data_IF_032321379034
#
_entry.id   IF_032321379034
#
_cell.length_a   1.000
_cell.length_b   1.000
_cell.length_c   1.000
_cell.angle_alpha   90.00
_cell.angle_beta   90.00
_cell.angle_gamma   90.00
#
_symmetry.space_group_name_H-M   'P 1'
#
loop_
_entity.id
_entity.type
_entity.pdbx_description
1 polymer ?
#
# COMPACT_ATOMS: atom_id res chain seq x y z
N UNK A 1 32.14 -47.49 -8.55
CA UNK A 1 31.09 -46.60 -7.98
C UNK A 1 31.57 -45.21 -7.39
N UNK A 2 31.18 -44.06 -8.37
CA UNK A 2 31.23 -42.57 -8.70
C UNK A 2 29.82 -42.15 -7.88
N UNK A 3 29.84 -41.56 -6.75
CA UNK A 3 29.12 -40.88 -6.08
C UNK A 3 29.18 -39.45 -6.60
N UNK A 4 28.20 -39.05 -7.69
CA UNK A 4 27.47 -38.26 -8.44
C UNK A 4 27.44 -36.91 -7.17
N UNK A 5 28.37 -35.50 -7.65
CA UNK A 5 28.45 -34.63 -6.53
C UNK A 5 27.05 -33.59 -7.67
N UNK A 6 26.61 -33.53 -7.83
CA UNK A 6 25.82 -32.29 -8.82
C UNK A 6 24.07 -31.71 -8.41
N UNK A 7 24.35 -31.84 -7.38
CA UNK A 7 23.27 -31.12 -6.99
C UNK A 7 24.16 -29.97 -6.04
N UNK A 8 23.89 -28.26 -6.04
CA UNK A 8 24.81 -27.72 -5.48
C UNK A 8 23.55 -27.44 -4.36
N UNK A 9 24.19 -27.81 -3.21
CA UNK A 9 23.66 -27.61 -1.41
C UNK A 9 23.48 -26.03 -1.68
N UNK A 10 22.06 -25.62 -2.21
CA UNK A 10 21.47 -24.53 -1.50
C UNK A 10 21.95 -24.03 -0.16
N UNK A 11 23.58 -23.90 0.24
CA UNK A 11 23.71 -23.49 1.37
C UNK A 11 22.80 -22.20 2.11
N UNK A 12 21.72 -22.12 2.78
CA UNK A 12 21.05 -21.50 3.44
C UNK A 12 21.69 -20.48 4.22
N UNK A 13 21.11 -19.17 3.98
CA UNK A 13 21.44 -17.95 4.13
C UNK A 13 22.37 -17.99 5.82
N UNK A 14 23.34 -17.85 5.99
CA UNK A 14 23.18 -18.01 7.42
C UNK A 14 22.39 -16.19 8.31
N UNK A 15 21.52 -16.68 9.29
CA UNK A 15 20.51 -16.19 9.58
C UNK A 15 21.32 -15.05 10.68
N UNK A 16 21.01 -13.80 10.07
CA UNK A 16 20.98 -12.48 10.09
C UNK A 16 20.12 -11.38 10.91
N UNK A 17 19.63 -11.17 12.25
CA UNK A 17 18.84 -10.46 12.60
C UNK A 17 19.52 -9.51 13.23
N UNK A 18 19.02 -7.92 12.09
CA UNK A 18 18.92 -6.79 12.80
C UNK A 18 17.68 -6.66 13.56
N UNK A 19 17.73 -6.06 14.92
CA UNK A 19 17.14 -6.23 16.13
C UNK A 19 16.94 -4.41 16.43
N UNK A 20 16.26 -3.65 16.27
CA UNK A 20 15.90 -1.76 16.60
C UNK A 20 14.92 -2.19 17.82
N UNK A 21 15.55 -1.29 18.46
CA UNK A 21 15.24 -0.83 19.67
C UNK A 21 15.75 0.84 20.53
N UNK A 22 14.84 1.70 19.89
CA UNK A 22 14.97 2.97 19.71
C UNK A 22 13.68 4.08 20.53
N UNK A 23 13.85 4.87 21.76
CA UNK A 23 12.74 5.88 21.57
C UNK A 23 12.79 7.12 20.36
N UNK A 24 13.62 7.26 19.90
CA UNK A 24 14.13 8.29 19.43
C UNK A 24 14.79 8.14 17.48
N UNK A 25 14.83 6.62 17.41
CA UNK A 25 14.59 6.47 15.89
C UNK A 25 13.83 6.59 14.92
N UNK A 26 13.70 7.61 13.95
CA UNK A 26 12.49 7.98 12.89
C UNK A 26 12.74 7.54 11.69
N UNK A 27 13.65 6.60 11.67
CA UNK A 27 13.52 6.03 10.44
C UNK A 27 15.11 4.53 10.08
N UNK A 28 14.54 4.03 9.41
CA UNK A 28 16.51 3.70 8.78
C UNK A 28 16.01 3.15 7.25
N UNK A 29 17.24 2.98 6.73
CA UNK A 29 17.59 2.81 4.86
C UNK A 29 18.74 1.66 4.99
N UNK A 30 18.08 0.91 4.10
CA UNK A 30 19.07 -0.53 4.81
C UNK A 30 19.49 -0.94 3.39
N UNK A 31 20.63 -0.47 2.30
CA UNK A 31 21.25 -0.61 1.35
C UNK A 31 21.99 -1.53 1.05
N UNK A 32 21.82 -2.60 0.17
CA UNK A 32 23.20 -4.06 0.01
C UNK A 32 23.20 -4.51 1.70
N UNK A 33 22.23 -4.35 2.81
CA UNK A 33 22.89 -5.11 4.06
C UNK A 33 22.26 -6.74 3.81
N UNK A 34 23.23 -7.53 4.37
CA UNK A 34 23.26 -9.10 4.44
C UNK A 34 22.46 -9.62 4.96
N UNK A 35 21.12 -8.80 5.88
CA UNK A 35 20.55 -9.32 7.06
C UNK A 35 19.53 -10.10 6.29
N UNK A 36 19.03 -10.81 7.32
CA UNK A 36 17.88 -12.42 6.89
C UNK A 36 16.14 -11.61 7.17
N UNK A 37 16.24 -10.99 9.20
CA UNK A 37 15.17 -10.57 9.27
C UNK A 37 15.02 -9.16 9.69
N UNK A 38 14.51 -7.78 9.72
CA UNK A 38 14.35 -7.14 10.64
C UNK A 38 13.42 -7.03 11.62
N UNK A 39 13.57 -6.84 12.90
CA UNK A 39 13.12 -6.72 14.32
C UNK A 39 12.93 -5.58 14.95
N UNK A 40 11.33 -4.84 14.70
CA UNK A 40 11.47 -3.74 15.21
C UNK A 40 10.86 -3.84 16.99
N UNK A 41 11.93 -3.70 17.66
CA UNK A 41 11.06 -3.85 18.96
C UNK A 41 10.50 -2.91 19.53
N UNK A 42 11.11 -2.15 20.10
CA UNK A 42 10.34 -0.55 20.80
C UNK A 42 11.30 0.82 19.98
N UNK A 43 10.10 0.69 18.74
CA UNK A 43 10.18 2.07 18.06
C UNK A 43 9.16 3.08 18.09
N UNK A 44 9.11 3.35 19.25
CA UNK A 44 7.73 4.63 18.92
C UNK A 44 8.00 5.84 17.66
N UNK A 45 8.86 6.47 17.79
CA UNK A 45 9.12 7.66 16.65
C UNK A 45 9.33 7.18 15.21
N UNK A 46 9.32 6.01 14.96
CA UNK A 46 9.78 5.45 13.61
C UNK A 46 8.75 5.56 12.61
N UNK A 47 9.41 6.10 11.61
CA UNK A 47 7.99 6.63 10.27
C UNK A 47 8.25 6.06 9.31
N UNK A 48 9.30 5.42 9.12
CA UNK A 48 9.77 4.55 7.74
C UNK A 48 11.04 3.37 7.53
N UNK A 49 10.73 2.50 7.05
CA UNK A 49 11.21 1.62 6.93
C UNK A 49 11.83 1.60 5.34
N UNK A 50 12.79 1.59 4.64
CA UNK A 50 13.77 1.40 3.37
C UNK A 50 14.66 0.54 3.15
N UNK A 51 14.20 -1.03 2.59
CA UNK A 51 14.91 -1.77 2.44
C UNK A 51 15.00 -2.02 0.56
N UNK A 52 16.62 -1.70 -0.28
CA UNK A 52 16.93 -1.80 -1.51
C UNK A 52 17.98 -2.86 -1.40
N UNK A 53 17.82 -3.71 -2.52
CA UNK A 53 19.10 -4.45 -2.79
C UNK A 53 19.65 -5.40 -1.70
N UNK A 54 18.66 -5.42 -0.82
CA UNK A 54 18.88 -6.71 0.37
C UNK A 54 18.77 -7.78 0.40
N UNK A 55 19.42 -8.25 -0.49
CA UNK A 55 19.23 -9.49 -1.48
C UNK A 55 18.38 -11.05 -0.12
N UNK A 56 19.03 -11.06 0.96
CA UNK A 56 18.88 -12.28 2.02
C UNK A 56 17.75 -11.59 2.70
N UNK A 57 17.14 -10.52 2.61
CA UNK A 57 15.92 -10.28 3.43
C UNK A 57 14.78 -10.80 2.78
N UNK A 58 14.25 -11.81 4.30
CA UNK A 58 13.08 -12.39 4.35
C UNK A 58 12.15 -12.23 4.93
N UNK A 59 12.06 -11.62 6.12
CA UNK A 59 10.54 -11.11 7.21
C UNK A 59 11.42 -10.15 7.91
N UNK A 60 9.95 -9.30 8.01
CA UNK A 60 9.58 -8.04 8.89
C UNK A 60 9.11 -8.63 10.40
N UNK A 61 9.21 -8.43 11.54
CA UNK A 61 8.48 -8.37 12.92
C UNK A 61 8.49 -6.52 13.22
N UNK A 62 7.23 -6.53 13.72
CA UNK A 62 6.66 -5.61 14.49
C UNK A 62 6.13 -5.71 15.61
N UNK A 63 6.98 -5.57 16.79
CA UNK A 63 6.47 -5.46 18.56
C UNK A 63 5.99 -4.21 18.81
N UNK A 64 6.48 -3.17 18.23
CA UNK A 64 5.99 -2.02 19.15
C UNK A 64 6.55 -1.26 18.16
N UNK A 65 6.19 -0.31 17.32
CA UNK A 65 6.57 0.61 16.03
C UNK A 65 5.28 1.54 15.29
N UNK A 66 4.23 2.38 16.30
CA UNK A 66 2.61 2.31 15.95
C UNK A 66 2.38 3.03 14.82
N UNK A 67 3.10 4.11 14.59
CA UNK A 67 3.40 5.43 13.56
C UNK A 67 4.11 4.97 12.68
N UNK A 68 4.79 3.69 12.03
CA UNK A 68 5.61 3.87 10.88
C UNK A 68 4.79 3.91 9.69
N UNK A 69 4.61 4.27 8.93
CA UNK A 69 3.69 4.79 7.55
C UNK A 69 4.13 4.39 6.20
N UNK A 70 5.72 4.54 6.22
CA UNK A 70 6.48 4.38 4.93
C UNK A 70 6.90 3.26 5.29
N UNK A 71 6.86 1.99 3.99
CA UNK A 71 7.76 0.68 4.08
C UNK A 71 8.13 0.65 2.43
N UNK A 72 9.27 0.53 1.85
CA UNK A 72 9.85 0.07 0.52
C UNK A 72 10.84 -0.71 0.68
N UNK A 73 10.30 -1.68 0.09
CA UNK A 73 11.44 -2.55 -0.36
C UNK A 73 11.40 -2.79 -1.87
N UNK A 74 13.11 -2.76 -2.65
CA UNK A 74 12.94 -3.06 -3.63
C UNK A 74 14.27 -3.72 -3.90
N UNK A 75 14.13 -4.85 -4.80
CA UNK A 75 14.83 -5.89 -4.84
C UNK A 75 15.80 -6.68 -3.81
N UNK A 76 14.42 -6.96 -2.62
CA UNK A 76 15.19 -7.73 -1.92
C UNK A 76 14.55 -9.21 -2.30
N UNK A 77 15.47 -9.77 -3.00
CA UNK A 77 14.90 -11.49 -3.96
C UNK A 77 14.24 -12.24 -2.94
N UNK A 78 14.99 -12.15 -1.79
CA UNK A 78 14.00 -13.89 -0.44
C UNK A 78 12.97 -12.42 0.14
N UNK A 79 12.50 -11.49 -0.09
CA UNK A 79 11.31 -10.80 0.47
C UNK A 79 10.58 -11.68 0.48
N UNK A 80 9.57 -12.33 1.97
CA UNK A 80 8.32 -12.97 1.88
C UNK A 80 7.12 -12.04 1.86
N UNK A 81 6.57 -11.90 0.94
CA UNK A 81 5.61 -10.84 0.99
C UNK A 81 4.77 -10.91 1.54
N UNK A 82 4.15 -11.74 1.63
CA UNK A 82 3.01 -12.38 2.36
C UNK A 82 3.10 -12.10 4.18
N UNK A 83 4.56 -12.56 4.73
CA UNK A 83 4.49 -12.52 5.95
C UNK A 83 4.91 -10.87 6.42
N UNK A 84 5.38 -10.28 5.34
CA UNK A 84 5.54 -8.68 5.69
C UNK A 84 4.30 -7.77 5.49
N UNK A 85 3.34 -8.62 4.41
CA UNK A 85 2.15 -7.41 4.33
C UNK A 85 1.47 -7.72 5.46
N UNK A 86 1.24 -9.27 5.84
CA UNK A 86 0.54 -9.51 7.04
C UNK A 86 0.52 -9.18 8.36
N UNK A 87 2.20 -8.56 8.48
CA UNK A 87 2.54 -8.14 9.84
C UNK A 87 2.45 -6.43 9.67
N UNK A 88 2.66 -5.62 8.65
CA UNK A 88 2.71 -4.42 8.36
C UNK A 88 0.85 -4.21 8.27
N UNK A 89 -0.27 -4.85 8.14
CA UNK A 89 -1.53 -4.73 8.03
C UNK A 89 -1.98 -4.73 9.66
N UNK A 90 -1.34 -5.62 10.16
CA UNK A 90 -1.78 -6.01 11.75
C UNK A 90 -0.94 -5.48 12.45
N UNK A 91 0.06 -4.09 12.65
CA UNK A 91 0.12 -2.91 13.13
C UNK A 91 -0.93 -1.81 13.46
N UNK A 92 -1.32 -1.45 14.92
CA UNK A 92 -2.47 -0.50 15.03
C UNK A 92 -2.63 0.33 14.21
N UNK A 93 -3.89 0.76 13.86
CA UNK A 93 -4.13 1.89 13.32
C UNK A 93 -4.36 3.48 13.44
N UNK A 94 -2.93 3.67 13.89
CA UNK A 94 -2.89 5.16 14.53
C UNK A 94 -2.22 6.23 13.26
N UNK A 95 -2.18 5.33 11.76
CA UNK A 95 -1.22 6.21 10.55
C UNK A 95 -2.00 5.10 9.21
N UNK A 96 -2.23 6.39 8.46
CA UNK A 96 -1.97 5.41 7.22
C UNK A 96 -0.90 4.89 6.75
N UNK A 97 -1.17 3.72 5.78
CA UNK A 97 0.25 2.69 5.62
C UNK A 97 0.42 3.51 4.04
N UNK A 98 1.50 3.17 3.47
CA UNK A 98 2.02 3.39 2.14
C UNK A 98 3.07 2.20 1.74
N UNK A 99 3.11 1.38 1.48
CA UNK A 99 4.14 0.04 1.02
C UNK A 99 4.11 -0.31 -0.10
N UNK A 100 5.83 0.34 -0.76
CA UNK A 100 5.91 0.05 -2.02
C UNK A 100 7.13 -1.29 -1.99
N UNK A 101 6.46 -2.00 -3.07
CA UNK A 101 6.83 -3.55 -3.49
C UNK A 101 7.73 -3.66 -4.87
N UNK A 102 9.05 -3.84 -4.84
CA UNK A 102 9.51 -4.14 -6.16
C UNK A 102 10.10 -5.72 -6.56
N UNK A 103 8.97 -6.44 -6.33
CA UNK A 103 9.70 -8.01 -6.51
C UNK A 103 10.46 -8.13 -7.16
N UNK A 104 11.31 -9.05 -6.80
CA UNK A 104 12.29 -9.74 -7.94
C UNK A 104 11.55 -11.23 -8.15
N UNK A 105 10.73 -12.05 -8.22
CA UNK A 105 10.10 -12.80 -8.71
C UNK A 105 8.71 -12.75 -8.90
N UNK A 106 7.94 -13.65 -9.66
CA UNK A 106 6.13 -13.38 -10.03
C UNK A 106 5.30 -14.10 -9.08
N UNK A 107 4.71 -12.43 -9.05
CA UNK A 107 3.82 -12.22 -7.74
C UNK A 107 2.52 -13.22 -8.35
N UNK A 108 2.37 -14.42 -7.58
CA UNK A 108 0.38 -14.37 -7.70
C UNK A 108 0.04 -13.84 -6.95
N UNK A 109 -0.97 -12.99 -7.86
CA UNK A 109 -1.23 -11.27 -7.92
C UNK A 109 -3.27 -12.19 -6.74
N UNK A 110 -3.50 -12.86 -7.53
CA UNK A 110 -5.49 -13.34 -7.30
C UNK A 110 -5.05 -13.81 -6.01
N UNK A 111 -3.99 -14.94 -5.70
CA UNK A 111 -3.62 -15.52 -4.04
C UNK A 111 -3.20 -14.01 -3.06
N UNK A 112 -2.36 -13.32 -3.19
CA UNK A 112 -1.95 -11.70 -2.69
C UNK A 112 -3.00 -11.15 -2.26
N UNK A 113 -3.98 -10.98 -3.53
CA UNK A 113 -5.11 -9.79 -3.10
C UNK A 113 -6.22 -10.41 -2.04
N UNK A 114 -6.75 -11.71 -2.33
CA UNK A 114 -7.31 -12.62 -1.05
C UNK A 114 -6.72 -12.81 -0.03
N UNK A 115 -5.76 -12.89 0.49
CA UNK A 115 -4.89 -12.99 1.79
C UNK A 115 -5.15 -11.35 2.30
N UNK A 116 -4.88 -10.64 1.04
CA UNK A 116 -5.15 -8.83 1.61
C UNK A 116 -6.31 -8.63 2.38
N UNK A 117 -7.31 -9.06 0.90
CA UNK A 117 -8.67 -8.40 1.83
C UNK A 117 -9.67 -9.22 2.53
N UNK A 118 -9.23 -10.40 2.32
CA UNK A 118 -9.91 -11.18 3.64
C UNK A 118 -9.40 -11.15 4.84
N UNK A 119 -8.53 -10.60 5.26
CA UNK A 119 -7.61 -10.78 6.46
C UNK A 119 -8.52 -9.44 7.24
N UNK A 120 -8.60 -9.64 8.50
CA UNK A 120 -8.80 -8.96 9.63
C UNK A 120 -8.06 -7.38 10.13
N UNK A 121 -7.77 -6.83 8.61
CA UNK A 121 -7.06 -5.67 9.16
C UNK A 121 -8.19 -4.43 9.00
N UNK A 122 -7.89 -3.55 10.20
CA UNK A 122 -8.92 -2.42 10.40
C UNK A 122 -8.67 -1.10 9.40
N UNK A 123 -8.48 -1.02 7.94
CA UNK A 123 -8.29 -0.44 7.27
C UNK A 123 -9.16 -0.71 5.97
N UNK A 124 -9.56 0.46 5.25
CA UNK A 124 -9.59 0.51 3.92
C UNK A 124 -8.41 0.46 3.01
N UNK A 125 -8.21 -0.48 2.24
CA UNK A 125 -7.30 -1.25 1.42
C UNK A 125 -7.08 -0.24 0.07
N UNK A 126 -5.89 0.02 -1.03
CA UNK A 126 -5.97 -0.56 -2.21
C UNK A 126 -4.55 -0.88 -2.71
N UNK A 127 -4.46 -2.05 -3.14
CA UNK A 127 -3.56 -2.64 -4.02
C UNK A 127 -3.48 -2.19 -5.47
N UNK A 128 -2.10 -1.51 -5.57
CA UNK A 128 -1.90 -0.82 -7.17
C UNK A 128 -1.08 -2.38 -8.01
N UNK A 129 -1.29 -2.56 -9.14
CA UNK A 129 -0.47 -3.33 -10.06
C UNK A 129 -0.08 -2.16 -11.24
N UNK A 130 1.62 -1.82 -11.18
CA UNK A 130 1.82 -1.11 -11.94
C UNK A 130 2.93 -1.91 -12.94
N UNK A 131 3.28 -1.64 -13.77
CA UNK A 131 3.81 -2.21 -14.98
C UNK A 131 4.73 -1.39 -16.27
N UNK A 132 4.91 -0.22 -15.20
CA UNK A 132 5.95 0.49 -16.33
C UNK A 132 7.17 0.09 -16.37
N UNK A 133 8.43 0.16 -17.10
CA UNK A 133 9.72 0.13 -17.29
C UNK A 133 10.25 1.07 -18.56
N UNK A 134 11.15 2.12 -18.19
CA UNK A 134 11.18 1.95 -16.22
C UNK A 134 10.40 2.24 -15.35
N UNK A 135 11.04 2.34 -14.07
CA UNK A 135 9.98 2.48 -13.19
C UNK A 135 9.42 4.35 -13.45
N UNK A 136 8.49 4.55 -13.16
CA UNK A 136 7.73 6.10 -12.62
C UNK A 136 7.39 6.44 -11.11
N UNK A 137 8.32 7.03 -11.00
CA UNK A 137 8.52 8.14 -9.46
C UNK A 137 7.31 8.91 -9.39
N UNK A 138 6.99 9.11 -10.59
CA UNK A 138 5.73 9.85 -10.21
C UNK A 138 4.03 9.97 -9.70
N UNK A 139 4.26 8.33 -10.06
CA UNK A 139 3.27 7.27 -10.14
C UNK A 139 2.85 7.34 -7.92
N UNK A 140 4.23 7.08 -7.69
CA UNK A 140 4.65 7.05 -6.03
C UNK A 140 3.95 8.44 -5.29
N UNK A 141 4.66 9.27 -5.94
CA UNK A 141 4.22 10.77 -5.37
C UNK A 141 2.43 10.85 -5.47
N UNK A 142 1.82 9.92 -6.92
CA UNK A 142 -0.01 10.37 -6.88
C UNK A 142 -0.77 9.62 -5.99
N UNK A 143 0.11 8.20 -4.90
CA UNK A 143 -0.88 7.51 -5.22
C UNK A 143 -0.90 7.84 -3.28
N UNK A 144 0.14 8.61 -2.93
CA UNK A 144 0.12 9.10 -1.73
C UNK A 144 -0.92 10.13 -1.55
N UNK A 145 -0.83 10.87 -2.67
CA UNK A 145 -2.07 11.91 -2.21
C UNK A 145 -3.27 11.86 -2.35
N UNK A 146 -3.89 10.67 -2.72
CA UNK A 146 -4.99 9.97 -2.64
C UNK A 146 -5.78 9.14 -0.97
N UNK A 147 -4.58 8.71 -0.96
CA UNK A 147 -4.35 8.11 0.42
C UNK A 147 -4.99 9.43 1.34
N UNK A 148 -3.97 10.13 1.27
CA UNK A 148 -4.52 11.57 2.12
C UNK A 148 -5.51 11.96 1.88
N UNK A 149 -6.32 12.22 0.35
CA UNK A 149 -7.68 12.78 0.32
C UNK A 149 -8.36 11.78 1.17
N UNK A 150 -8.42 10.19 0.88
CA UNK A 150 -9.81 9.50 1.26
C UNK A 150 -9.71 9.59 2.92
N UNK A 151 -8.13 9.43 3.33
CA UNK A 151 -8.71 9.50 4.96
C UNK A 151 -8.79 10.76 5.22
N UNK A 152 -8.49 11.77 5.17
CA UNK A 152 -8.99 13.75 4.98
C UNK A 152 -10.56 13.29 5.16
N UNK A 153 -10.94 12.36 4.60
CA UNK A 153 -12.75 12.67 3.83
C UNK A 153 -12.93 11.81 4.81
N UNK A 154 -12.54 10.47 5.43
CA UNK A 154 -12.93 9.52 6.18
C UNK A 154 -12.99 10.23 7.62
N UNK A 155 -12.20 10.67 8.11
CA UNK A 155 -11.42 11.48 9.21
C UNK A 155 -12.57 12.64 9.54
N UNK A 156 -12.84 13.46 8.65
CA UNK A 156 -14.02 14.71 8.59
C UNK A 156 -15.74 14.07 8.75
N UNK A 157 -15.81 12.98 8.12
CA UNK A 157 -17.10 12.50 8.14
C UNK A 157 -17.20 11.78 9.68
N UNK A 158 -16.26 11.27 10.15
CA UNK A 158 -15.86 10.60 11.52
C UNK A 158 -16.21 11.40 12.93
N UNK A 159 -15.88 12.54 12.50
CA UNK A 159 -15.02 13.51 14.14
C UNK A 159 -16.82 14.76 13.21
N UNK A 160 -16.29 15.18 12.75
CA UNK A 160 -17.73 16.15 12.62
C UNK A 160 -19.04 15.65 11.46
N UNK A 161 -19.59 15.15 10.89
CA UNK A 161 -20.54 14.67 9.99
C UNK A 161 -21.29 13.27 10.65
N UNK A 162 -20.99 12.78 12.29
CA UNK A 162 -21.29 11.58 13.04
C UNK A 162 -21.12 9.96 12.15
N UNK A 163 -20.14 10.09 11.19
CA UNK A 163 -20.03 8.60 10.25
C UNK A 163 -19.70 7.48 11.97
N UNK A 164 -20.49 6.55 11.73
CA UNK A 164 -19.74 5.16 12.34
C UNK A 164 -18.81 4.72 12.03
N UNK A 165 -17.13 4.77 12.93
CA UNK A 165 -16.08 4.56 13.08
C UNK A 165 -16.27 2.99 12.38
N UNK A 166 -15.81 2.55 11.62
CA UNK A 166 -16.08 1.08 11.14
C UNK A 166 -14.37 0.35 11.64
N UNK A 167 -14.99 -1.26 12.07
CA UNK A 167 -14.10 -1.77 13.11
C UNK A 167 -13.72 -3.22 11.99
N UNK A 168 -12.92 -4.05 12.60
CA UNK A 168 -12.82 -5.55 11.76
C UNK A 168 -11.77 -6.27 12.72
N UNK A 169 -12.24 -7.11 13.00
CA UNK A 169 -11.59 -8.22 13.73
C UNK A 169 -11.59 -9.67 13.33
N UNK A 170 -11.10 -10.18 14.15
CA UNK A 170 -11.23 -11.93 13.50
C UNK A 170 -12.33 -12.84 13.81
N UNK A 171 -13.27 -11.97 14.33
CA UNK A 171 -14.89 -12.37 14.09
C UNK A 171 -15.91 -12.38 13.00
N UNK A 172 -15.09 -11.16 12.43
CA UNK A 172 -15.66 -10.85 11.07
C UNK A 172 -15.30 -11.68 9.86
N UNK A 173 -14.02 -12.38 10.33
CA UNK A 173 -13.48 -13.39 8.69
C UNK A 173 -14.12 -14.66 9.23
N UNK A 174 -14.89 -15.10 10.58
CA UNK A 174 -15.95 -15.79 10.48
C UNK A 174 -17.28 -15.79 10.03
N UNK A 175 -17.89 -14.66 10.21
CA UNK A 175 -19.17 -14.17 9.46
C UNK A 175 -19.32 -14.22 8.26
N UNK A 176 -18.25 -13.39 7.18
CA UNK A 176 -17.77 -13.29 6.19
C UNK A 176 -16.62 -13.97 5.37
N UNK A 177 -16.91 -15.13 5.40
CA UNK A 177 -16.27 -16.66 5.16
C UNK A 177 -15.77 -16.50 3.35
N UNK A 178 -16.78 -15.68 2.27
CA UNK A 178 -16.95 -15.17 0.93
C UNK A 178 -16.28 -14.25 0.36
N UNK A 179 -15.66 -14.14 -0.60
CA UNK A 179 -15.67 -12.75 -1.13
C UNK A 179 -17.05 -11.84 -1.75
N UNK A 180 -17.45 -10.53 -1.41
CA UNK A 180 -16.15 -9.77 -1.28
C UNK A 180 -15.46 -9.90 0.66
N UNK A 181 -15.37 -10.71 1.14
CA UNK A 181 -15.38 -10.53 2.57
C UNK A 181 -15.78 -9.79 3.60
N UNK A 182 -16.90 -9.01 3.75
CA UNK A 182 -17.41 -7.84 3.74
C UNK A 182 -17.04 -6.23 3.76
N UNK A 183 -15.97 -6.82 2.59
CA UNK A 183 -15.44 -5.20 1.95
C UNK A 183 -16.65 -4.82 1.03
N UNK A 184 -16.09 -3.65 0.40
CA UNK A 184 -16.70 -2.92 -0.90
C UNK A 184 -15.68 -3.09 -1.96
N UNK A 185 -15.21 -4.11 -2.30
CA UNK A 185 -13.87 -4.29 -3.09
C UNK A 185 -14.55 -3.89 -4.90
N UNK A 186 -13.68 -3.50 -5.02
CA UNK A 186 -13.80 -3.01 -6.73
C UNK A 186 -12.38 -2.74 -7.66
N UNK A 187 -12.40 -3.07 -8.82
CA UNK A 187 -11.25 -2.79 -9.54
C UNK A 187 -11.49 -1.47 -10.35
N UNK A 188 -10.01 -1.12 -10.53
CA UNK A 188 -10.22 0.22 -11.68
C UNK A 188 -8.87 -0.18 -12.36
N UNK A 189 -8.87 0.13 -13.69
CA UNK A 189 -7.65 0.06 -14.89
C UNK A 189 -7.73 1.51 -15.09
N UNK A 190 -6.41 1.54 -15.88
CA UNK A 190 -6.13 3.11 -16.77
C UNK A 190 -4.53 2.41 -17.12
N UNK A 191 -4.07 3.32 -17.89
CA UNK A 191 -2.75 3.49 -18.21
C UNK A 191 -2.13 5.11 -17.42
N UNK A 192 -0.90 5.20 -17.12
CA UNK A 192 -0.15 6.26 -16.95
C UNK A 192 0.89 6.35 -17.85
N UNK A 193 1.42 7.79 -18.21
CA UNK A 193 2.58 7.59 -18.82
C UNK A 193 2.72 6.67 -20.00
N UNK A 194 1.68 5.90 -20.69
CA UNK A 194 1.91 4.52 -21.37
C UNK A 194 2.04 3.48 -20.87
N UNK A 195 1.89 3.60 -19.64
CA UNK A 195 1.96 1.89 -18.96
C UNK A 195 0.64 2.01 -18.02
N UNK A 196 0.50 0.52 -17.93
CA UNK A 196 -0.93 -0.38 -17.44
C UNK A 196 -0.43 -0.13 -16.24
N UNK A 197 -2.01 0.24 -15.59
CA UNK A 197 -2.48 -0.39 -14.10
C UNK A 197 -3.36 -0.43 -13.55
N UNK A 198 -3.45 -1.80 -12.62
CA UNK A 198 -4.30 -2.27 -12.30
C UNK A 198 -4.48 -2.08 -10.43
N UNK A 199 -5.65 -1.40 -10.69
CA UNK A 199 -6.13 -1.57 -8.46
C UNK A 199 -6.90 -2.07 -8.47
N UNK A 200 -6.79 -2.31 -7.49
CA UNK A 200 -8.15 -3.33 -6.60
C UNK A 200 -8.06 -2.23 -5.33
N UNK A 201 -9.10 -2.25 -4.50
CA UNK A 201 -9.75 -1.02 -3.84
C UNK A 201 -11.01 -1.06 -2.87
N UNK A 202 -11.14 -1.28 -1.72
CA UNK A 202 -12.16 -0.60 -1.23
C UNK A 202 -12.53 0.64 -0.94
N UNK A 203 -11.20 1.61 -1.25
CA UNK A 203 -11.21 3.09 -0.90
C UNK A 203 -12.65 3.65 -1.02
N UNK A 204 -13.19 4.14 -0.23
CA UNK A 204 -14.88 5.23 -0.12
C UNK A 204 -14.10 6.06 -1.21
N UNK A 205 -15.25 6.38 -1.88
CA UNK A 205 -15.44 7.82 -3.00
C UNK A 205 -14.52 8.13 -3.74
N UNK A 206 -13.86 6.92 -3.80
CA UNK A 206 -12.57 7.06 -4.87
C UNK A 206 -12.92 6.55 -6.75
N UNK A 207 -14.01 5.71 -6.67
CA UNK A 207 -14.59 5.56 -7.88
C UNK A 207 -15.69 6.95 -7.99
N UNK A 208 -15.98 7.60 -7.36
CA UNK A 208 -16.88 9.36 -7.46
C UNK A 208 -16.21 10.17 -8.03
N UNK A 209 -15.12 10.77 -6.78
CA UNK A 209 -14.27 11.34 -7.16
C UNK A 209 -13.41 11.16 -8.53
N UNK A 210 -12.99 9.81 -8.93
CA UNK A 210 -12.34 9.44 -10.43
C UNK A 210 -13.51 10.09 -11.45
N UNK A 211 -14.73 10.31 -11.47
CA UNK A 211 -15.57 10.10 -12.52
C UNK A 211 -15.97 11.93 -12.52
N UNK A 212 -15.73 12.68 -11.59
CA UNK A 212 -16.15 13.77 -10.94
C UNK A 212 -15.27 14.87 -12.07
N UNK A 213 -15.95 15.59 -12.60
CA UNK A 213 -15.49 16.83 -13.54
C UNK A 213 -14.33 17.78 -12.61
N UNK A 214 -12.96 18.39 -13.17
CA UNK A 214 -12.32 19.06 -12.50
C UNK A 214 -13.66 20.22 -11.85
N UNK A 215 -13.07 20.66 -10.80
CA UNK A 215 -13.01 21.97 -10.32
C UNK A 215 -12.55 23.33 -11.49
N UNK A 216 -13.15 24.36 -11.18
CA UNK A 216 -12.59 25.87 -11.60
C UNK A 216 -11.12 26.28 -10.99
N UNK A 217 -11.00 25.18 -10.07
CA UNK A 217 -9.39 25.30 -9.37
C UNK A 217 -8.62 24.70 -9.66
N UNK A 218 -8.97 23.67 -11.34
CA UNK A 218 -8.30 23.27 -11.64
C UNK A 218 -6.74 23.70 -12.21
N UNK A 219 -5.65 23.12 -12.16
CA UNK A 219 -4.42 23.82 -12.78
C UNK A 219 -4.33 23.25 -14.28
N UNK A 220 -4.25 24.13 -15.27
CA UNK A 220 -4.25 23.40 -16.61
C UNK A 220 -2.36 23.43 -16.94
N UNK A 221 -1.72 23.65 -15.67
CA UNK A 221 -0.44 23.62 -16.23
C UNK A 221 0.41 22.55 -16.22
N UNK A 222 -0.28 21.47 -16.32
CA UNK A 222 0.48 20.30 -16.83
C UNK A 222 -0.18 19.85 -18.00
N UNK A 223 0.85 18.84 -18.80
CA UNK A 223 0.85 18.45 -20.19
C UNK A 223 0.05 16.95 -20.10
N UNK A 224 -0.11 15.98 -19.12
CA UNK A 224 -0.58 14.54 -18.81
C UNK A 224 -2.34 14.54 -19.06
N UNK A 225 -2.37 13.82 -19.93
CA UNK A 225 -4.12 13.96 -20.12
C UNK A 225 -4.41 12.94 -18.66
N UNK A 226 -5.95 13.89 -18.13
CA UNK A 226 -6.55 13.86 -17.14
C UNK A 226 -7.00 11.83 -16.90
N UNK A 227 -7.42 11.34 -18.05
CA UNK A 227 -8.07 10.09 -18.70
C UNK A 227 -6.82 9.22 -18.62
N UNK A 228 -5.74 9.41 -18.61
CA UNK A 228 -4.40 8.74 -18.69
C UNK A 228 -3.80 8.60 -17.05
N UNK A 229 -4.26 9.36 -15.67
CA UNK A 229 -3.91 9.49 -14.63
C UNK A 229 -4.47 7.93 -13.67
N UNK A 230 -3.50 7.20 -12.94
CA UNK A 230 -3.44 6.74 -11.53
C UNK A 230 -4.37 7.99 -11.31
N UNK A 231 -5.52 9.03 -10.94
CA UNK A 231 -5.80 10.13 -10.18
C UNK A 231 -5.27 10.84 -9.91
N UNK A 232 -5.51 12.11 -10.21
CA UNK A 232 -4.70 13.58 -9.19
C UNK A 232 -5.67 14.43 -8.93
N UNK A 233 -5.93 14.96 -7.55
CA UNK A 233 -6.62 15.84 -7.05
C UNK A 233 -6.08 16.77 -7.01
N UNK A 234 -4.82 17.15 -6.93
CA UNK A 234 -3.74 17.97 -7.64
C UNK A 234 -4.44 18.90 -8.84
N UNK A 235 -4.69 17.82 -10.29
CA UNK A 235 -4.97 18.59 -11.32
C UNK A 235 -6.49 18.70 -11.74
N UNK A 236 -7.16 17.71 -10.81
CA UNK A 236 -8.90 18.35 -10.90
C UNK A 236 -9.15 19.39 -10.12
N UNK A 237 -8.05 20.37 -9.29
CA UNK A 237 -8.36 21.09 -8.19
C UNK A 237 -8.73 20.77 -7.04
N UNK A 238 -9.08 19.54 -6.99
CA UNK A 238 -9.83 18.73 -5.44
C UNK A 238 -8.70 18.56 -4.51
N UNK A 239 -8.46 19.72 -4.09
CA UNK A 239 -7.11 20.15 -2.75
C UNK A 239 -7.39 19.86 -1.62
N UNK A 240 -8.61 20.02 -1.44
CA UNK A 240 -9.36 19.71 0.03
C UNK A 240 -9.90 18.61 0.06
N UNK A 241 -10.31 18.07 1.28
CA UNK A 241 -11.57 17.09 1.77
C UNK A 241 -12.74 17.73 1.28
N UNK A 242 -12.97 18.99 2.09
CA UNK A 242 -14.16 19.61 1.82
C UNK A 242 -14.62 19.91 0.51
N UNK A 243 -13.73 20.25 -0.59
CA UNK A 243 -14.27 20.37 -1.88
C UNK A 243 -14.37 18.94 -2.56
N UNK A 244 -13.90 18.09 -1.96
CA UNK A 244 -14.30 16.57 -2.33
C UNK A 244 -15.37 16.11 -2.10
N UNK A 245 -15.69 16.52 -0.98
CA UNK A 245 -17.51 16.13 0.35
C UNK A 245 -18.28 16.66 -0.57
N UNK A 246 -18.26 18.28 -1.31
CA UNK A 246 -19.15 18.43 -1.77
C UNK A 246 -19.10 17.56 -3.29
N UNK A 247 -18.56 17.49 -3.99
CA UNK A 247 -18.55 16.53 -4.94
C UNK A 247 -19.49 15.55 -4.87
N UNK A 248 -19.30 14.62 -3.61
CA UNK A 248 -19.44 13.61 -3.27
C UNK A 248 -20.92 13.17 -2.38
N UNK A 249 -21.61 14.83 -2.58
CA UNK A 249 -22.49 14.90 -0.97
C UNK A 249 -23.58 13.54 -1.03
N UNK A 250 -24.33 13.04 -2.52
CA UNK A 250 -24.91 12.51 -2.18
C UNK A 250 -24.79 10.99 -1.94
N UNK A 251 -23.39 10.43 -2.48
CA UNK A 251 -22.99 9.19 -2.17
C UNK A 251 -22.93 8.99 -0.20
N UNK A 252 -22.22 9.89 0.33
CA UNK A 252 -22.28 10.36 2.30
C UNK A 252 -23.46 10.20 2.48
N UNK A 253 -24.61 11.24 1.32
CA UNK A 253 -25.98 11.66 2.53
C UNK A 253 -26.74 9.36 2.39
N UNK A 254 -26.21 8.57 1.08
CA UNK A 254 -26.91 7.46 1.17
C UNK A 254 -25.97 6.41 2.21
N UNK A 255 -25.32 6.75 2.09
CA UNK A 255 -23.81 6.25 3.26
C UNK A 255 -24.65 5.89 4.78
N UNK A 256 -24.83 7.31 5.18
CA UNK A 256 -25.16 8.19 6.27
C UNK A 256 -26.64 7.10 6.25
N UNK A 257 -27.15 7.27 5.29
CA UNK A 257 -28.78 6.88 5.93
C UNK A 257 -28.76 4.94 6.24
N UNK A 258 -27.87 4.40 5.46
CA UNK A 258 -27.92 2.76 5.81
C UNK A 258 -27.02 2.67 6.78
N UNK A 259 -26.45 3.78 7.73
CA UNK A 259 -25.34 3.64 8.71
C UNK A 259 -23.75 3.07 8.49
N UNK A 260 -24.10 2.81 7.21
CA UNK A 260 -22.34 2.27 6.84
C UNK A 260 -21.17 3.12 7.45
N UNK A 261 -20.67 2.59 8.30
CA UNK A 261 -19.03 2.90 8.95
C UNK A 261 -18.02 3.08 7.92
N UNK A 262 -17.66 4.24 7.88
CA UNK A 262 -15.70 3.66 7.23
C UNK A 262 -14.82 3.56 7.55
N UNK A 263 -13.80 2.94 8.00
CA UNK A 263 -12.47 3.06 8.27
C UNK A 263 -11.69 4.58 8.80
N UNK A 264 -11.07 5.09 9.62
CA UNK A 264 -10.51 6.03 9.35
C UNK A 264 -9.23 6.32 8.92
N UNK A 265 -8.57 5.15 8.89
CA UNK A 265 -7.09 4.97 8.15
C UNK A 265 -7.18 4.06 6.95
N UNK A 266 -6.50 4.05 6.03
CA UNK A 266 -5.84 3.77 4.65
C UNK A 266 -4.93 3.20 4.48
N UNK A 267 -4.41 2.00 3.88
CA UNK A 267 -3.27 1.45 3.34
C UNK A 267 -3.44 1.28 1.57
N UNK A 268 -2.16 2.16 1.23
CA UNK A 268 -2.24 1.40 -0.07
C UNK A 268 -0.87 0.91 -0.14
N UNK A 269 -0.97 -0.35 -0.87
CA UNK A 269 0.35 -1.00 -1.34
C UNK A 269 0.50 -1.08 -2.99
N UNK A 270 1.63 -0.51 -3.01
CA UNK A 270 1.89 -0.07 -4.89
C UNK A 270 3.13 -1.44 -5.17
N UNK A 271 3.00 -2.23 -6.07
CA UNK A 271 3.50 -3.54 -5.92
C UNK A 271 4.15 -2.77 -8.38
N UNK A 272 5.28 -3.07 -8.06
CA UNK A 272 5.94 -2.64 -9.34
C UNK A 272 6.68 -3.86 -10.09
N UNK A 273 6.12 -3.75 -10.93
CA UNK A 273 6.80 -5.54 -11.66
C UNK A 273 8.06 -5.55 -12.54
N UNK A 274 8.52 -4.24 -12.51
CA UNK A 274 9.89 -4.13 -13.51
C UNK A 274 10.80 -5.11 -13.05
N UNK A 275 11.40 -5.52 -11.96
CA UNK A 275 12.12 -6.92 -11.78
C UNK A 275 11.50 -8.05 -11.79
N UNK A 276 10.53 -8.31 -12.15
CA UNK A 276 10.03 -10.02 -11.86
C UNK A 276 10.68 -10.84 -12.19
N UNK A 277 11.47 -10.57 -13.36
CA UNK A 277 12.17 -11.57 -14.05
C UNK A 277 13.17 -11.82 -13.32
N UNK A 278 14.24 -11.36 -12.15
CA UNK A 278 14.98 -11.28 -11.71
C UNK A 278 16.25 -10.86 -11.52
N UNK A 279 16.00 -9.68 -13.18
CA UNK A 279 17.09 -8.79 -13.38
C UNK A 279 16.66 -7.71 -12.95
N UNK A 280 17.47 -6.82 -11.90
CA UNK A 280 17.30 -5.31 -11.81
C UNK A 280 17.23 -4.15 -12.84
N UNK A 281 16.24 -4.02 -12.93
CA UNK A 281 16.41 -2.40 -13.83
C UNK A 281 16.88 -1.52 -13.29
N UNK A 282 17.75 -0.64 -13.86
CA UNK A 282 18.28 0.55 -13.67
C UNK A 282 16.89 1.44 -13.71
N UNK A 283 17.56 2.22 -12.36
CA UNK A 283 16.41 3.16 -11.56
C UNK A 283 17.47 4.10 -11.27
N UNK A 284 17.70 5.39 -11.15
CA UNK A 284 18.32 5.97 -10.74
C UNK A 284 17.97 7.03 -9.34
N UNK A 285 16.85 6.47 -8.67
CA UNK A 285 16.16 6.62 -7.61
C UNK A 285 16.13 5.85 -6.74
N UNK A 286 17.09 4.50 -6.83
CA UNK A 286 17.45 3.00 -5.46
C UNK A 286 18.43 2.92 -5.51
#
# INVERSE_FOLDING_TARGET
KSTSTSDPVIEDDHIQVLTLKSKNLVGITLTNCGITDLVLKDCPKMMFIHATRCRVLKHLKVENAPIVNRFDYAQCKKLNMDQVLDQILRMPPERNRIIYLRPMQQVDTLTLEQKIFSGPYPYHICVIHEFSNPPNVRNKVRIRSWMDTIANINQELIKYEFFPEATRTEDDLKKYTRYPWGRDIYTLEGVVDGAPYSMITDFPWLRSLRTADPNGYARYDFEDDEKTTIYAPRRKGQLSADICMETIGEEISEFRQIKKGVFQRVVAIFIHYCDVNGEPVEDDYI
#
